data_IF_693014856514
#
_entry.id   IF_693014856514
#
_cell.length_a   1.000
_cell.length_b   1.000
_cell.length_c   1.000
_cell.angle_alpha   90.00
_cell.angle_beta   90.00
_cell.angle_gamma   90.00
#
_symmetry.space_group_name_H-M   'P 1'
#
loop_
_entity.id
_entity.type
_entity.pdbx_description
1 polymer ?
#
# COMPACT_ATOMS: atom_id res chain seq x y z
N UNK A 1 -1.58 -12.34 15.06
CA UNK A 1 -0.96 -11.50 16.01
C UNK A 1 0.22 -10.22 15.84
N UNK A 2 -0.37 -9.32 14.77
CA UNK A 2 0.80 -7.89 14.52
C UNK A 2 -0.07 -6.25 14.90
N UNK A 3 -0.59 -6.78 15.95
CA UNK A 3 -2.02 -5.51 16.23
C UNK A 3 -0.98 -4.13 16.98
N UNK A 4 0.36 -4.57 17.19
CA UNK A 4 1.30 -3.80 18.05
C UNK A 4 1.67 -2.74 17.31
N UNK A 5 1.54 -1.58 17.63
CA UNK A 5 1.89 -0.05 17.63
C UNK A 5 1.67 0.39 15.84
N UNK A 6 0.40 0.46 15.88
CA UNK A 6 0.33 1.76 15.12
C UNK A 6 0.75 3.06 15.85
N UNK A 7 1.27 4.22 15.34
CA UNK A 7 1.52 5.74 16.06
C UNK A 7 0.22 6.02 16.30
N UNK A 8 -0.19 6.63 17.06
CA UNK A 8 -1.40 7.38 16.99
C UNK A 8 -0.88 8.99 15.89
N UNK A 9 -1.32 8.81 14.54
CA UNK A 9 -1.48 9.52 14.00
C UNK A 9 -1.77 11.20 14.08
N UNK A 10 -2.89 10.92 14.56
CA UNK A 10 -3.25 11.52 14.98
C UNK A 10 -3.24 13.09 16.18
N UNK A 11 -2.26 12.23 16.73
CA UNK A 11 -0.90 12.91 17.86
C UNK A 11 -0.09 14.20 16.98
N UNK A 12 0.11 13.28 15.68
CA UNK A 12 1.16 13.74 15.16
C UNK A 12 0.94 14.95 14.33
N UNK A 13 -0.43 14.91 13.92
CA UNK A 13 -1.32 15.69 13.00
C UNK A 13 -2.11 17.28 13.82
N UNK A 14 -2.03 16.98 15.14
CA UNK A 14 -2.76 17.62 16.37
C UNK A 14 -1.90 18.75 16.59
N UNK A 15 -3.26 20.49 15.96
CA UNK A 15 -2.80 21.54 15.86
C UNK A 15 -1.97 21.41 14.46
N UNK A 16 -1.89 20.66 13.63
CA UNK A 16 -1.47 21.19 12.59
C UNK A 16 -2.26 21.84 11.52
N UNK A 17 -1.56 22.85 10.68
CA UNK A 17 -3.06 23.48 9.83
C UNK A 17 -2.57 23.26 8.23
N UNK A 18 -3.23 23.18 7.46
CA UNK A 18 -2.44 23.61 5.83
C UNK A 18 -2.92 24.93 5.42
N UNK A 19 -2.26 25.62 5.42
CA UNK A 19 -1.35 26.77 5.05
C UNK A 19 -2.38 28.30 6.09
N UNK A 20 -1.98 27.44 7.41
CA UNK A 20 -2.52 27.99 8.41
C UNK A 20 -3.74 28.16 9.30
N UNK A 21 -4.94 27.96 8.10
CA UNK A 21 -5.72 28.07 8.04
C UNK A 21 -6.89 27.10 8.16
N UNK A 22 -6.72 25.50 7.69
CA UNK A 22 -7.77 24.31 7.54
C UNK A 22 -6.97 23.58 8.53
N UNK A 23 -7.95 22.80 9.08
CA UNK A 23 -7.39 22.35 10.35
C UNK A 23 -7.18 20.60 9.64
N UNK A 24 -6.46 19.82 9.72
CA UNK A 24 -6.44 18.47 9.66
C UNK A 24 -7.10 17.17 10.56
N UNK A 25 -7.97 17.02 10.01
CA UNK A 25 -9.09 15.78 10.96
C UNK A 25 -8.11 14.86 10.43
N UNK A 26 -8.10 13.71 10.86
CA UNK A 26 -6.99 12.40 11.07
C UNK A 26 -8.29 10.77 11.18
N UNK A 27 -8.73 10.75 10.45
CA UNK A 27 -9.16 9.07 10.27
C UNK A 27 -7.98 8.09 10.32
N UNK A 28 -8.07 6.87 10.75
CA UNK A 28 -6.99 5.96 10.95
C UNK A 28 -7.88 4.36 10.73
N UNK A 29 -7.54 3.59 9.57
CA UNK A 29 -7.87 2.12 9.92
C UNK A 29 -6.46 1.45 9.30
N UNK A 30 -7.04 0.20 9.43
CA UNK A 30 -6.40 -1.14 8.54
C UNK A 30 -7.44 -1.29 7.33
N UNK A 31 -6.13 -2.06 5.98
CA UNK A 31 -7.54 -1.91 5.45
C UNK A 31 -8.12 -3.18 5.46
N UNK A 32 -7.82 -4.35 6.75
CA UNK A 32 -9.15 -5.02 6.56
C UNK A 32 -10.31 -4.41 7.12
N UNK A 33 -10.63 -3.54 7.84
CA UNK A 33 -11.63 -2.86 8.65
C UNK A 33 -12.53 -1.13 7.44
N UNK A 34 -11.89 -1.50 6.38
CA UNK A 34 -12.22 -0.63 5.20
C UNK A 34 -13.26 -1.08 3.81
N UNK A 35 -13.93 -0.32 3.45
CA UNK A 35 -14.40 -0.98 2.14
C UNK A 35 -14.51 0.76 1.61
N UNK A 36 -14.61 0.98 0.04
CA UNK A 36 -15.23 2.21 -0.84
C UNK A 36 -15.81 1.75 -1.82
N UNK A 37 -16.66 2.98 -1.98
CA UNK A 37 -17.31 2.83 -3.33
C UNK A 37 -16.86 4.18 -4.15
N UNK A 38 -16.19 4.30 -5.32
CA UNK A 38 -15.49 5.12 -6.07
C UNK A 38 -16.67 5.72 -7.55
N UNK A 39 -16.80 6.93 -7.29
CA UNK A 39 -17.81 7.01 -8.06
C UNK A 39 -16.54 8.50 -9.54
N UNK A 40 -17.25 8.54 -10.42
CA UNK A 40 -16.50 9.71 -11.58
C UNK A 40 -16.91 10.66 -11.16
N UNK A 41 -17.99 10.91 -10.82
CA UNK A 41 -18.34 12.31 -10.65
C UNK A 41 -18.28 12.56 -8.93
N UNK A 42 -18.26 12.16 -7.71
CA UNK A 42 -17.92 12.44 -6.61
C UNK A 42 -17.33 12.19 -5.62
N UNK A 43 -16.00 11.28 -6.51
CA UNK A 43 -15.05 10.97 -6.07
C UNK A 43 -15.05 9.68 -4.75
N UNK A 44 -14.57 9.54 -4.24
CA UNK A 44 -13.94 7.68 -3.32
C UNK A 44 -14.87 8.01 -1.92
N UNK A 45 -15.95 7.21 -1.98
CA UNK A 45 -16.36 7.46 -0.37
C UNK A 45 -15.63 6.02 0.66
N UNK A 46 -15.10 6.14 1.71
CA UNK A 46 -14.60 5.08 2.39
C UNK A 46 -15.90 4.61 3.60
N UNK A 47 -16.22 3.82 3.62
CA UNK A 47 -16.45 3.09 4.76
C UNK A 47 -15.97 2.16 5.98
N UNK A 48 -15.79 2.95 7.17
CA UNK A 48 -14.88 2.24 7.99
C UNK A 48 -15.72 1.53 9.24
N UNK A 49 -15.30 -0.49 9.33
CA UNK A 49 -15.66 -0.78 10.68
C UNK A 49 -15.10 -0.16 11.73
N UNK A 50 -16.00 -0.18 12.53
CA UNK A 50 -15.34 0.03 14.27
C UNK A 50 -16.07 -1.13 14.73
N UNK A 51 -15.62 -1.41 15.99
CA UNK A 51 -16.27 -2.24 17.38
C UNK A 51 -16.32 -1.23 17.90
N UNK A 52 -17.54 -1.14 18.22
CA UNK A 52 -17.85 -0.23 19.63
C UNK A 52 -18.68 -0.55 20.66
N UNK A 53 -17.92 -0.82 22.16
CA UNK A 53 -18.82 -1.54 23.16
C UNK A 53 -19.69 -3.18 22.17
N UNK A 54 -18.65 -3.81 21.88
CA UNK A 54 -19.15 -5.04 21.03
C UNK A 54 -19.92 -5.27 19.74
N UNK A 55 -20.72 -3.71 19.61
CA UNK A 55 -21.13 -3.47 18.03
C UNK A 55 -20.96 -3.16 17.00
N UNK A 56 -20.75 -3.77 15.65
CA UNK A 56 -19.95 -3.20 14.70
C UNK A 56 -20.82 -2.10 14.16
N UNK A 57 -20.00 -0.86 14.41
CA UNK A 57 -20.35 0.06 13.45
C UNK A 57 -19.52 0.84 12.23
N UNK A 58 -20.69 0.88 11.34
CA UNK A 58 -19.65 1.46 9.88
C UNK A 58 -19.79 3.20 10.12
N UNK A 59 -19.16 3.88 9.67
CA UNK A 59 -18.34 5.27 9.45
C UNK A 59 -18.47 5.65 8.45
N UNK A 60 -18.73 6.34 7.56
CA UNK A 60 -18.67 6.94 6.41
C UNK A 60 -17.84 8.28 5.86
N UNK A 61 -17.04 8.30 4.93
CA UNK A 61 -16.27 9.55 4.90
C UNK A 61 -15.60 9.91 3.31
N UNK A 62 -15.42 11.07 3.25
CA UNK A 62 -14.33 11.18 1.90
C UNK A 62 -13.69 11.78 2.02
N UNK A 63 -12.56 10.96 1.83
CA UNK A 63 -10.85 11.69 2.09
C UNK A 63 -10.42 12.61 1.04
N UNK A 64 -9.99 13.75 1.07
CA UNK A 64 -9.34 14.51 0.74
C UNK A 64 -7.84 13.75 0.13
N UNK A 65 -7.13 13.02 1.31
CA UNK A 65 -5.65 13.01 0.83
C UNK A 65 -5.66 11.13 2.13
N UNK A 66 -4.84 10.45 1.36
CA UNK A 66 -4.92 9.07 2.08
C UNK A 66 -3.04 8.69 2.01
N UNK A 67 -2.59 8.35 3.42
CA UNK A 67 -1.01 8.12 3.53
C UNK A 67 -1.04 6.57 3.80
N UNK A 68 -0.45 5.61 3.07
CA UNK A 68 -0.77 4.51 3.10
C UNK A 68 0.46 3.96 4.04
N UNK A 69 0.41 2.75 4.81
CA UNK A 69 1.18 2.67 5.44
C UNK A 69 1.25 0.93 6.02
N UNK A 70 0.56 0.41 5.61
CA UNK A 70 0.43 -1.08 4.79
C UNK A 70 0.34 -1.68 3.86
N UNK A 71 0.76 -3.00 3.88
CA UNK A 71 0.82 -3.29 2.48
C UNK A 71 -0.18 -3.89 2.14
N UNK A 72 -0.60 -3.72 0.97
CA UNK A 72 -1.95 -3.50 -0.11
C UNK A 72 -1.97 -4.66 -0.39
N UNK A 73 -0.77 -5.51 -0.65
CA UNK A 73 -0.74 -7.16 -1.05
C UNK A 73 0.25 -8.00 -0.10
N UNK A 74 -0.01 -9.22 0.13
CA UNK A 74 0.48 -10.53 0.18
C UNK A 74 -0.03 -11.55 0.33
N UNK A 75 0.64 -12.75 0.03
CA UNK A 75 0.28 -13.98 0.15
C UNK A 75 -0.68 -14.64 0.56
N UNK A 76 -0.66 -14.29 2.35
CA UNK A 76 -1.35 -14.81 2.97
C UNK A 76 -2.81 -14.83 2.64
N UNK A 77 -4.08 -15.25 2.87
CA UNK A 77 -4.96 -16.04 2.74
C UNK A 77 -5.85 -14.23 3.32
N UNK A 78 -6.51 -13.67 2.52
CA UNK A 78 -7.44 -12.36 3.14
C UNK A 78 -6.66 -11.19 3.19
N UNK A 79 -5.03 -10.74 2.88
CA UNK A 79 -4.27 -9.97 2.47
C UNK A 79 -3.90 -9.72 1.17
N UNK A 80 -5.17 -9.58 0.65
CA UNK A 80 -5.29 -9.11 -1.17
C UNK A 80 -5.94 -7.79 -1.02
N UNK A 81 -5.73 -6.69 -0.64
CA UNK A 81 -6.04 -5.53 -0.46
C UNK A 81 -5.96 -4.21 -2.14
N UNK A 82 -5.30 -4.86 -2.80
CA UNK A 82 -5.31 -4.44 -4.71
C UNK A 82 -6.43 -3.51 -4.99
N UNK A 83 -7.64 -4.21 -4.71
CA UNK A 83 -8.68 -3.80 -5.18
C UNK A 83 -9.47 -2.38 -4.17
N UNK A 84 -8.77 -2.13 -3.09
CA UNK A 84 -9.13 -0.99 -2.85
C UNK A 84 -8.15 0.50 -2.65
N UNK A 85 -7.04 -0.17 -3.43
CA UNK A 85 -6.12 0.88 -4.03
C UNK A 85 -6.34 1.44 -5.33
N UNK A 86 -7.33 0.51 -5.82
CA UNK A 86 -7.60 0.59 -7.72
C UNK A 86 -8.70 1.41 -7.19
N UNK A 87 -9.55 1.31 -6.30
CA UNK A 87 -11.05 1.90 -6.00
C UNK A 87 -10.92 3.43 -5.61
N UNK A 88 -9.41 3.51 -4.51
CA UNK A 88 -8.66 4.79 -4.48
C UNK A 88 -8.10 6.09 -5.41
N UNK A 89 -7.67 5.29 -6.43
CA UNK A 89 -7.08 5.71 -7.82
C UNK A 89 -8.55 5.86 -8.62
N UNK A 90 -9.18 4.92 -8.73
CA UNK A 90 -10.55 5.47 -9.59
C UNK A 90 -11.42 6.52 -9.15
N UNK A 91 -11.46 6.69 -7.64
CA UNK A 91 -12.14 8.26 -7.13
C UNK A 91 -11.35 9.40 -6.53
N UNK A 92 -10.17 9.17 -7.53
CA UNK A 92 -9.03 10.11 -7.81
C UNK A 92 -8.37 10.60 -6.44
N UNK A 93 -8.68 9.92 -5.58
CA UNK A 93 -8.16 10.35 -4.03
C UNK A 93 -6.41 10.72 -4.00
N UNK A 94 -5.91 11.62 -3.76
CA UNK A 94 -4.45 11.95 -3.67
C UNK A 94 -3.88 11.23 -2.35
N UNK A 95 -2.53 10.87 -2.52
CA UNK A 95 -2.04 9.85 -2.08
C UNK A 95 -0.25 10.07 -1.94
N UNK A 96 0.19 9.45 -0.34
CA UNK A 96 1.91 9.04 -0.55
C UNK A 96 2.22 7.91 0.30
N UNK A 97 2.66 6.85 -0.57
CA UNK A 97 3.28 6.94 -2.26
C UNK A 97 2.08 7.36 -2.90
N UNK A 98 2.36 7.77 -4.18
CA UNK A 98 1.65 7.19 -5.31
C UNK A 98 1.20 6.35 -4.95
N UNK A 99 -0.94 6.05 -5.53
CA UNK A 99 -1.55 4.73 -5.48
C UNK A 99 -1.07 4.14 -6.91
N UNK A 100 -0.57 4.05 -7.45
CA UNK A 100 0.06 4.47 -8.84
C UNK A 100 1.88 3.12 -8.64
N UNK A 101 2.35 4.01 -8.03
CA UNK A 101 3.64 3.11 -6.83
C UNK A 101 3.03 2.16 -6.12
N UNK A 102 2.16 2.25 -5.00
CA UNK A 102 1.94 1.55 -4.43
C UNK A 102 0.99 0.05 -5.23
N UNK A 103 0.39 0.42 -6.38
CA UNK A 103 0.02 -0.74 -7.31
C UNK A 103 0.99 -1.59 -7.50
N UNK A 104 2.00 -0.93 -7.76
CA UNK A 104 3.16 -1.14 -8.89
C UNK A 104 4.22 -2.11 -7.87
N UNK A 105 4.10 -1.67 -6.99
CA UNK A 105 5.00 -2.61 -5.61
C UNK A 105 4.07 -3.80 -4.77
N UNK A 106 2.98 -4.14 -5.45
CA UNK A 106 2.29 -5.19 -5.05
C UNK A 106 2.94 -6.69 -5.43
N UNK A 107 3.48 -6.64 -6.82
CA UNK A 107 4.60 -7.91 -7.28
C UNK A 107 6.47 -7.47 -6.77
N UNK A 108 7.01 -8.17 -5.50
CA UNK A 108 8.32 -8.27 -5.31
C UNK A 108 9.41 -7.97 -6.78
N UNK A 109 9.26 -9.07 -7.59
CA UNK A 109 9.31 -9.24 -8.81
C UNK A 109 9.26 -8.11 -10.11
N UNK A 110 8.31 -7.47 -10.16
CA UNK A 110 8.10 -6.99 -10.74
C UNK A 110 8.69 -5.40 -10.35
N UNK A 111 8.93 -5.54 -9.01
CA UNK A 111 9.87 -4.03 -8.38
C UNK A 111 11.36 -3.99 -8.88
N UNK A 112 12.12 -5.65 -8.46
CA UNK A 112 13.03 -6.22 -8.82
C UNK A 112 13.56 -5.82 -10.41
N UNK A 113 12.60 -6.46 -11.07
CA UNK A 113 12.80 -6.05 -12.68
C UNK A 113 13.87 -4.35 -12.70
N UNK A 114 12.74 -3.04 -11.85
CA UNK A 114 13.35 -1.64 -12.29
C UNK A 114 14.84 -1.82 -11.50
N UNK A 115 15.29 -2.62 -10.92
CA UNK A 115 16.73 -2.38 -9.87
C UNK A 115 17.60 -2.83 -10.74
N UNK A 116 17.21 -4.27 -11.63
CA UNK A 116 18.13 -4.78 -12.81
C UNK A 116 18.01 -3.43 -13.81
N UNK A 117 17.25 -2.77 -14.40
CA UNK A 117 17.59 -1.46 -14.91
C UNK A 117 18.35 -0.55 -14.63
N UNK A 118 18.22 -0.31 -13.43
CA UNK A 118 19.48 0.60 -12.34
C UNK A 118 20.76 -0.13 -12.71
N UNK A 119 21.02 -1.26 -12.22
CA UNK A 119 22.14 -2.51 -11.74
C UNK A 119 23.14 -1.80 -13.76
N UNK A 120 22.12 -2.16 -14.77
CA UNK A 120 22.81 -2.04 -15.91
C UNK A 120 22.87 -0.25 -16.65
N UNK A 121 22.37 0.27 -16.00
CA UNK A 121 22.94 1.83 -16.35
C UNK A 121 23.77 1.89 -15.87
N UNK A 122 24.28 1.70 -14.04
CA UNK A 122 24.52 2.72 -13.39
C UNK A 122 26.44 1.39 -13.19
N UNK A 123 26.30 0.54 -13.32
CA UNK A 123 27.41 -0.54 -13.09
C UNK A 123 27.02 -1.22 -11.79
N UNK A 124 28.00 -1.90 -11.76
CA UNK A 124 28.03 -3.10 -10.08
C UNK A 124 28.59 -2.14 -9.20
N UNK A 125 29.40 -0.88 -9.65
CA UNK A 125 30.43 -0.54 -8.87
C UNK A 125 29.86 0.25 -7.86
N UNK A 126 28.36 1.12 -8.67
CA UNK A 126 27.94 1.82 -7.97
C UNK A 126 26.51 1.33 -7.18
N UNK A 127 26.11 0.43 -7.95
CA UNK A 127 24.77 -0.52 -7.75
C UNK A 127 24.88 -1.62 -7.85
N UNK A 128 25.43 -2.50 -6.69
CA UNK A 128 25.48 -3.45 -6.18
C UNK A 128 24.69 -4.58 -5.94
N UNK A 129 24.06 -4.82 -7.59
CA UNK A 129 22.51 -5.93 -7.22
C UNK A 129 22.68 -7.35 -6.71
N UNK A 130 21.83 -7.86 -6.01
CA UNK A 130 22.44 -9.61 -5.68
C UNK A 130 21.80 -10.37 -7.19
N UNK A 131 22.27 -11.22 -7.06
CA UNK A 131 21.70 -12.18 -8.72
C UNK A 131 20.58 -12.48 -7.96
N UNK A 132 19.79 -12.83 -8.67
CA UNK A 132 18.72 -13.34 -8.67
C UNK A 132 18.10 -13.97 -9.94
N UNK A 133 17.46 -15.21 -10.07
CA UNK A 133 16.58 -15.90 -10.87
C UNK A 133 14.99 -16.00 -11.19
N UNK A 134 14.43 -14.99 -11.76
CA UNK A 134 13.05 -15.20 -11.61
C UNK A 134 12.13 -16.44 -12.53
N UNK A 135 11.76 -17.60 -11.39
CA UNK A 135 10.87 -18.26 -12.38
C UNK A 135 9.58 -18.13 -12.02
N UNK A 136 8.67 -18.01 -13.81
CA UNK A 136 7.21 -17.90 -13.23
C UNK A 136 5.96 -19.04 -12.78
N UNK A 137 6.93 -20.17 -12.57
CA UNK A 137 6.39 -20.89 -12.10
C UNK A 137 7.12 -22.23 -11.71
N UNK A 138 7.13 -23.42 -10.84
CA UNK A 138 7.78 -24.36 -10.56
C UNK A 138 7.97 -24.85 -11.70
N UNK A 139 7.88 -25.31 -12.85
CA UNK A 139 8.06 -25.93 -14.26
C UNK A 139 9.99 -25.58 -14.63
N UNK A 140 9.68 -24.10 -14.24
CA UNK A 140 10.89 -24.14 -14.81
C UNK A 140 12.21 -24.21 -13.81
N UNK A 141 12.06 -25.11 -12.69
CA UNK A 141 12.98 -24.84 -11.54
C UNK A 141 13.94 -26.10 -11.56
N UNK A 142 14.76 -26.32 -12.96
CA UNK A 142 15.02 -27.36 -13.31
C UNK A 142 16.33 -27.86 -12.91
N UNK A 143 17.15 -26.68 -12.26
CA UNK A 143 18.20 -27.10 -11.93
C UNK A 143 18.92 -25.74 -11.63
N UNK A 144 19.16 -25.58 -9.97
CA UNK A 144 19.79 -24.87 -9.29
C UNK A 144 21.07 -24.66 -9.58
N UNK A 145 22.08 -24.56 -10.72
CA UNK A 145 23.29 -24.21 -10.34
C UNK A 145 23.46 -22.40 -9.59
N UNK A 146 23.80 -23.07 -8.21
CA UNK A 146 24.70 -22.65 -7.41
C UNK A 146 24.09 -20.99 -6.88
N UNK A 147 22.77 -20.56 -7.14
CA UNK A 147 22.55 -19.44 -6.63
C UNK A 147 21.21 -19.38 -5.78
N UNK A 148 21.26 -18.57 -4.80
CA UNK A 148 20.18 -18.74 -3.70
C UNK A 148 18.70 -18.24 -3.92
N UNK A 149 17.77 -18.87 -4.40
CA UNK A 149 16.68 -19.07 -4.41
C UNK A 149 15.68 -18.28 -3.48
N UNK A 150 14.93 -17.41 -3.35
CA UNK A 150 14.17 -16.41 -2.61
C UNK A 150 12.92 -16.44 -2.86
#
# INVERSE_FOLDING_TARGET
SLSHFFPHRAKYFRGKKLNGEYDIRVEQAEFSEINLASYMSTGCMIDMQAIRGGTKVVRSFKPDFVLIRQHAYSMTPGEDFRSLVIGLQYGGVASINSLLSIYNFCSKPWVFSHMIKLYHSLGPEKFPLNEQTFYPNHTQMVSAFLTHCF
#
